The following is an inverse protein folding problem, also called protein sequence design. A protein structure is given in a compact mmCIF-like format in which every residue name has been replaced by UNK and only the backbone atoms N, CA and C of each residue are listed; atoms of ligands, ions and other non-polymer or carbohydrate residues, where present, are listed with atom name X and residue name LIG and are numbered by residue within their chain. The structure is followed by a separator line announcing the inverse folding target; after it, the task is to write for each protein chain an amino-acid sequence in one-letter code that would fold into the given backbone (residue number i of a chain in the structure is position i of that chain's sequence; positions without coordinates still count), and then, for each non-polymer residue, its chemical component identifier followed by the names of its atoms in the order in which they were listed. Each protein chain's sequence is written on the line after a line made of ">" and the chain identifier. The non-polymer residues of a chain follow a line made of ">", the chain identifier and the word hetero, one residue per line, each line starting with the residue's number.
data_IF_591436759525
#
_entry.id   IF_591436759525
#
_cell.length_a   1.000
_cell.length_b   1.000
_cell.length_c   1.000
_cell.angle_alpha   90.00
_cell.angle_beta   90.00
_cell.angle_gamma   90.00
#
_symmetry.space_group_name_H-M   'P 1'
#
loop_
_entity.id
_entity.type
_entity.pdbx_description
1 polymer ?
#
# COMPACT_ATOMS: atom_id res chain seq x y z
N UNK A 1 37.04 47.90 45.18
CA UNK A 1 36.24 48.14 44.31
C UNK A 1 35.63 46.76 43.63
N UNK A 2 34.95 46.03 44.42
CA UNK A 2 35.51 44.13 43.24
C UNK A 2 33.78 44.40 42.80
N UNK A 3 34.68 44.41 41.30
CA UNK A 3 32.72 44.32 40.47
C UNK A 3 33.27 42.62 39.94
N UNK A 4 31.70 41.65 40.62
CA UNK A 4 31.42 40.59 40.61
C UNK A 4 31.17 40.31 39.32
N UNK A 5 31.82 39.07 38.56
CA UNK A 5 31.80 38.49 37.25
C UNK A 5 30.35 37.30 37.15
N UNK A 6 29.69 37.83 36.47
CA UNK A 6 28.31 36.50 36.14
C UNK A 6 28.77 35.60 35.29
N UNK A 7 29.34 34.61 35.20
CA UNK A 7 29.01 34.08 34.35
C UNK A 7 27.58 33.17 34.20
N UNK A 8 26.80 33.34 32.86
CA UNK A 8 25.79 32.67 32.64
C UNK A 8 26.03 31.34 31.62
N UNK A 9 26.02 30.25 32.50
CA UNK A 9 26.50 29.13 31.95
C UNK A 9 25.14 28.27 31.17
N UNK A 10 25.31 29.42 29.75
CA UNK A 10 23.96 28.34 28.76
C UNK A 10 24.29 26.78 28.35
N UNK A 11 23.63 25.96 29.52
CA UNK A 11 23.52 24.37 28.64
C UNK A 11 23.30 24.16 27.56
N UNK A 12 23.76 24.32 26.13
CA UNK A 12 22.69 23.79 25.23
C UNK A 12 22.59 22.09 25.29
N UNK A 13 21.57 21.51 25.80
CA UNK A 13 21.39 20.33 25.56
C UNK A 13 21.22 19.73 24.04
N UNK A 14 22.14 19.19 23.10
CA UNK A 14 22.14 19.09 21.80
C UNK A 14 21.84 17.35 21.98
N UNK A 15 20.14 17.07 22.45
CA UNK A 15 19.59 15.50 22.32
C UNK A 15 20.18 15.63 20.17
N UNK A 16 20.79 15.14 20.37
CA UNK A 16 21.08 14.00 19.12
C UNK A 16 20.16 12.52 19.50
N UNK A 17 19.02 12.84 19.10
CA UNK A 17 18.28 11.42 19.48
C UNK A 17 18.75 10.58 17.81
N UNK A 18 20.08 9.22 18.37
CA UNK A 18 20.32 8.89 17.49
C UNK A 18 19.92 7.29 17.15
N UNK A 19 18.48 7.54 16.84
CA UNK A 19 17.65 6.12 16.42
C UNK A 19 17.85 5.34 14.84
N UNK A 20 18.97 4.61 15.19
CA UNK A 20 19.16 3.42 14.10
C UNK A 20 17.87 2.86 14.13
N UNK A 21 17.15 3.33 12.64
CA UNK A 21 16.06 2.68 12.03
C UNK A 21 16.56 1.41 11.15
N UNK A 22 16.80 0.53 12.06
CA UNK A 22 17.25 -1.13 11.25
C UNK A 22 16.62 -0.93 10.51
N UNK A 23 16.95 -0.57 8.90
CA UNK A 23 16.83 -1.48 7.75
C UNK A 23 17.29 -2.90 7.61
N UNK A 24 16.95 -3.94 8.77
CA UNK A 24 17.38 -5.18 8.34
C UNK A 24 16.92 -5.52 7.08
N UNK A 25 18.20 -6.03 6.13
CA UNK A 25 18.13 -6.49 4.49
C UNK A 25 16.86 -7.81 5.10
N UNK A 26 15.85 -7.15 4.06
CA UNK A 26 15.33 -8.21 3.76
C UNK A 26 15.21 -9.11 2.87
N UNK A 27 15.72 -10.39 2.96
CA UNK A 27 16.63 -11.12 2.15
C UNK A 27 15.02 -11.90 1.58
N UNK A 28 14.70 -10.78 0.51
CA UNK A 28 13.28 -11.14 -0.55
C UNK A 28 13.52 -10.23 -1.64
N UNK A 29 14.27 -10.65 -2.43
CA UNK A 29 14.07 -9.52 -3.98
C UNK A 29 12.72 -10.03 -4.28
N UNK A 30 11.97 -8.76 -4.08
CA UNK A 30 10.56 -8.74 -4.46
C UNK A 30 10.39 -8.26 -5.84
N UNK A 31 10.46 -8.54 -6.86
CA UNK A 31 10.69 -7.67 -8.34
C UNK A 31 9.55 -6.36 -8.42
N UNK A 32 10.02 -6.02 -8.47
CA UNK A 32 8.88 -4.42 -8.79
C UNK A 32 8.93 -3.72 -7.24
N UNK A 33 9.45 -3.86 -6.04
CA UNK A 33 9.13 -2.76 -5.27
C UNK A 33 10.95 -2.54 -4.61
N UNK A 34 10.49 -1.70 -4.45
CA UNK A 34 12.19 -0.40 -4.08
C UNK A 34 11.69 0.49 -2.64
N UNK A 35 13.05 0.31 -1.75
CA UNK A 35 12.53 0.96 -0.92
C UNK A 35 14.01 2.51 -1.15
N UNK A 36 12.85 3.98 -1.60
CA UNK A 36 13.53 4.90 -1.96
C UNK A 36 14.25 5.76 -0.88
N UNK A 37 13.70 5.40 0.17
CA UNK A 37 14.04 6.14 1.65
C UNK A 37 13.17 5.43 2.71
N UNK A 38 14.16 5.69 3.97
CA UNK A 38 13.25 5.27 5.23
C UNK A 38 14.00 6.46 6.21
N UNK A 39 13.00 7.12 7.25
CA UNK A 39 13.55 7.81 8.50
C UNK A 39 12.61 7.62 9.43
N UNK A 40 12.60 8.41 10.24
CA UNK A 40 12.20 8.76 11.86
C UNK A 40 10.60 9.24 11.10
N UNK A 41 10.79 9.95 10.24
CA UNK A 41 9.40 10.60 9.69
C UNK A 41 8.67 10.01 8.60
N UNK A 42 9.04 9.02 7.82
CA UNK A 42 8.63 8.27 7.56
C UNK A 42 8.71 7.30 6.26
N UNK A 43 8.60 6.78 5.22
CA UNK A 43 8.52 5.68 4.75
C UNK A 43 8.66 6.03 3.19
N UNK A 44 9.43 6.35 1.74
CA UNK A 44 9.30 5.98 0.47
C UNK A 44 9.25 4.67 -0.47
N UNK A 45 8.57 4.28 -0.52
CA UNK A 45 8.29 2.88 -1.41
C UNK A 45 7.89 2.95 -2.45
N UNK A 46 8.46 2.48 -3.62
CA UNK A 46 8.11 2.64 -5.37
C UNK A 46 7.65 0.98 -5.61
N UNK A 47 6.48 1.26 -6.06
CA UNK A 47 6.23 0.01 -6.89
C UNK A 47 6.31 0.05 -8.51
N UNK A 48 6.58 -1.03 -8.89
CA UNK A 48 6.68 -1.13 -10.35
C UNK A 48 6.25 -2.29 -11.18
N UNK A 49 5.15 -2.29 -11.52
CA UNK A 49 4.13 -3.39 -12.19
C UNK A 49 5.53 -4.16 -13.06
N UNK A 50 6.37 -4.28 -13.21
CA UNK A 50 7.29 -5.16 -14.12
C UNK A 50 7.08 -6.55 -14.22
N UNK A 51 6.29 -7.13 -13.65
CA UNK A 51 5.63 -8.48 -13.05
C UNK A 51 4.52 -8.68 -13.70
N UNK A 52 4.03 -8.18 -14.28
CA UNK A 52 2.48 -8.67 -14.29
C UNK A 52 2.21 -9.28 -15.64
N UNK A 53 1.80 -10.12 -15.09
CA UNK A 53 1.05 -11.53 -16.08
C UNK A 53 -0.27 -11.11 -16.57
N UNK A 54 -0.89 -11.74 -17.68
CA UNK A 54 -2.19 -11.92 -17.66
C UNK A 54 -2.07 -13.65 -18.37
N UNK A 55 -3.41 -14.29 -17.58
CA UNK A 55 -3.19 -15.28 -18.64
C UNK A 55 -4.96 -15.30 -18.60
N UNK A 56 -5.23 -16.31 -19.50
CA UNK A 56 -6.87 -16.94 -19.44
C UNK A 56 -7.07 -18.01 -18.85
N UNK A 57 -8.68 -18.03 -18.15
CA UNK A 57 -8.47 -19.10 -17.52
C UNK A 57 -9.79 -19.57 -17.48
N UNK A 58 -10.50 -20.37 -18.04
CA UNK A 58 -11.52 -21.24 -18.29
C UNK A 58 -12.65 -21.53 -17.29
N UNK A 59 -14.05 -21.04 -16.87
CA UNK A 59 -14.61 -21.27 -16.07
C UNK A 59 -16.00 -21.73 -16.80
N UNK A 60 -16.19 -23.03 -16.35
CA UNK A 60 -17.64 -23.68 -17.04
C UNK A 60 -17.41 -23.34 -18.56
N UNK A 61 -18.12 -22.76 -19.55
CA UNK A 61 -18.40 -21.93 -20.87
C UNK A 61 -17.69 -20.57 -21.12
N UNK A 62 -17.28 -19.93 -20.18
CA UNK A 62 -16.69 -18.49 -20.01
C UNK A 62 -15.25 -19.29 -20.34
N UNK A 63 -14.49 -17.81 -20.73
CA UNK A 63 -13.01 -17.76 -20.42
C UNK A 63 -12.84 -16.28 -20.04
N UNK A 64 -12.22 -16.04 -19.16
CA UNK A 64 -12.23 -15.07 -17.86
C UNK A 64 -10.34 -14.52 -18.11
N UNK A 65 -9.61 -13.06 -18.09
CA UNK A 65 -9.01 -12.54 -17.90
C UNK A 65 -8.14 -12.91 -16.27
N UNK A 66 -7.15 -13.51 -16.03
CA UNK A 66 -6.37 -13.45 -14.96
C UNK A 66 -5.38 -12.71 -14.94
N UNK A 67 -5.55 -11.66 -14.02
CA UNK A 67 -4.20 -10.98 -13.77
C UNK A 67 -3.30 -11.35 -12.64
N UNK A 68 -2.02 -11.27 -12.96
CA UNK A 68 -1.18 -12.44 -11.92
C UNK A 68 -0.08 -11.65 -11.56
N UNK A 69 1.22 -10.93 -10.06
CA UNK A 69 2.22 -10.82 -10.39
C UNK A 69 2.68 -11.79 -9.63
N UNK A 70 3.99 -12.27 -10.01
CA UNK A 70 4.62 -13.45 -9.53
C UNK A 70 5.26 -12.97 -8.04
N UNK A 71 4.59 -14.13 -7.10
CA UNK A 71 5.16 -13.66 -5.62
C UNK A 71 3.81 -12.92 -4.43
N UNK A 72 3.15 -12.57 -5.25
CA UNK A 72 2.35 -11.50 -4.54
C UNK A 72 0.75 -12.29 -4.42
N UNK A 73 -0.07 -11.48 -3.63
CA UNK A 73 -1.44 -12.48 -3.13
C UNK A 73 -2.62 -11.74 -4.53
N UNK A 74 -3.99 -12.20 -4.12
CA UNK A 74 -4.82 -11.65 -5.05
C UNK A 74 -6.08 -10.95 -3.76
N UNK A 75 -6.45 -9.99 -4.63
CA UNK A 75 -8.30 -9.47 -3.71
C UNK A 75 -8.98 -10.84 -3.75
N UNK A 76 -9.76 -11.20 -2.71
CA UNK A 76 -11.09 -12.41 -3.32
C UNK A 76 -12.25 -11.39 -2.24
N UNK A 77 -13.03 -10.90 -3.22
CA UNK A 77 -14.72 -11.23 -2.90
C UNK A 77 -15.75 -11.53 -4.04
N UNK A 78 -16.69 -12.54 -3.56
CA UNK A 78 -17.24 -13.46 -4.23
C UNK A 78 -18.05 -12.05 -5.28
N UNK A 79 -18.50 -12.44 -6.32
CA UNK A 79 -18.94 -11.81 -7.53
C UNK A 79 -18.26 -10.40 -8.11
N UNK A 80 -17.08 -10.17 -7.14
CA UNK A 80 -15.94 -9.11 -7.84
C UNK A 80 -14.92 -9.81 -8.42
N UNK A 81 -14.23 -8.93 -9.55
CA UNK A 81 -12.81 -9.38 -10.33
C UNK A 81 -11.71 -9.93 -9.01
N UNK A 82 -10.96 -10.97 -9.71
CA UNK A 82 -9.84 -11.23 -8.93
C UNK A 82 -8.88 -10.32 -9.26
N UNK A 83 -7.86 -9.53 -8.65
CA UNK A 83 -6.91 -8.16 -8.86
C UNK A 83 -5.60 -8.89 -7.99
N UNK A 84 -4.57 -9.03 -8.78
CA UNK A 84 -3.58 -8.93 -8.06
C UNK A 84 -3.25 -8.03 -7.37
N UNK A 85 -2.84 -8.48 -5.53
CA UNK A 85 -2.90 -7.84 -3.98
C UNK A 85 -1.21 -7.75 -4.01
N UNK A 86 -0.38 -6.29 -3.71
CA UNK A 86 0.81 -6.09 -3.37
C UNK A 86 1.22 -5.84 -1.74
N UNK A 87 1.09 -6.49 -1.04
CA UNK A 87 1.33 -6.27 0.45
C UNK A 87 2.80 -6.21 0.86
N UNK A 88 2.98 -5.06 1.92
CA UNK A 88 4.09 -5.24 2.83
C UNK A 88 3.84 -4.83 4.31
N UNK A 89 4.74 -5.47 4.51
CA UNK A 89 5.04 -4.95 6.51
C UNK A 89 5.66 -3.77 6.61
N UNK A 90 5.39 -2.91 7.03
CA UNK A 90 6.06 -1.89 7.93
C UNK A 90 5.88 -1.61 9.05
N UNK A 91 7.14 -1.46 10.11
CA UNK A 91 7.40 -1.69 11.45
C UNK A 91 7.20 0.04 11.86
N UNK A 92 6.11 0.69 12.38
CA UNK A 92 5.86 1.96 13.00
C UNK A 92 6.27 2.33 14.25
N UNK A 93 6.81 3.43 14.91
CA UNK A 93 6.87 3.31 16.10
C UNK A 93 5.30 3.40 17.22
N UNK A 94 5.05 2.98 18.05
CA UNK A 94 3.73 2.91 19.13
C UNK A 94 3.04 3.93 19.82
N UNK A 95 3.90 5.33 19.27
CA UNK A 95 3.37 6.22 19.32
C UNK A 95 3.24 7.51 17.83
N UNK A 96 3.66 6.80 16.88
CA UNK A 96 3.44 7.15 15.86
C UNK A 96 1.89 7.40 14.97
N UNK A 97 1.36 8.53 14.65
CA UNK A 97 0.35 8.39 13.43
C UNK A 97 0.69 8.04 12.10
N UNK A 98 0.31 7.12 11.47
CA UNK A 98 0.30 6.60 10.16
C UNK A 98 -0.71 7.41 8.80
N UNK A 99 -0.06 7.98 8.09
CA UNK A 99 -0.50 8.58 7.05
C UNK A 99 0.38 7.75 5.54
N UNK A 100 -0.76 7.25 5.00
CA UNK A 100 -0.86 6.99 3.72
C UNK A 100 -1.10 7.84 2.27
N UNK A 101 -0.01 8.07 1.85
CA UNK A 101 0.26 9.50 0.56
C UNK A 101 0.33 8.55 -0.77
N UNK A 102 -0.20 7.98 -1.83
CA UNK A 102 -0.34 7.20 -2.31
C UNK A 102 0.01 8.72 -4.19
N UNK A 103 1.23 8.43 -4.58
CA UNK A 103 1.63 8.78 -5.99
C UNK A 103 1.35 8.03 -7.05
N UNK A 104 0.61 8.10 -8.13
CA UNK A 104 0.66 7.23 -9.13
C UNK A 104 0.34 8.48 -10.32
N UNK A 105 1.21 7.94 -11.77
CA UNK A 105 1.03 8.17 -12.58
C UNK A 105 0.08 7.69 -13.85
N UNK A 106 -0.35 8.29 -14.58
CA UNK A 106 -1.80 8.31 -15.11
C UNK A 106 -1.81 6.62 -15.32
N UNK A 107 -3.61 5.93 -14.82
CA UNK A 107 -3.50 4.87 -14.90
C UNK A 107 -3.43 4.50 -16.92
N UNK A 108 -3.05 3.69 -16.86
CA UNK A 108 -2.63 2.47 -18.41
C UNK A 108 -4.25 2.11 -18.96
N UNK A 109 -4.91 2.61 -19.78
CA UNK A 109 -6.37 2.24 -19.92
C UNK A 109 -5.94 1.21 -20.79
N UNK A 110 -6.91 -0.30 -21.13
CA UNK A 110 -6.55 -1.24 -22.30
C UNK A 110 -8.38 -1.59 -22.52
N UNK A 111 -8.68 -1.55 -23.68
CA UNK A 111 -10.05 -1.64 -23.70
C UNK A 111 -10.33 -3.19 -23.57
N UNK A 112 -10.98 -3.76 -22.92
CA UNK A 112 -11.77 -4.98 -22.80
C UNK A 112 -12.51 -5.17 -24.46
N UNK A 113 -12.05 -6.64 -24.82
CA UNK A 113 -13.03 -6.70 -25.92
C UNK A 113 -14.32 -7.05 -25.95
N UNK A 114 -14.77 -7.31 -24.31
CA UNK A 114 -16.09 -7.57 -23.85
C UNK A 114 -16.68 -6.33 -23.15
N UNK A 115 -17.97 -6.27 -23.16
CA UNK A 115 -18.96 -5.61 -22.01
C UNK A 115 -18.94 -6.24 -20.49
N UNK A 116 -18.69 -5.48 -19.82
CA UNK A 116 -19.22 -5.60 -18.60
C UNK A 116 -20.21 -6.56 -18.47
N UNK A 117 -20.21 -8.08 -17.86
CA UNK A 117 -21.40 -8.72 -17.12
C UNK A 117 -21.44 -7.58 -16.34
N UNK A 118 -23.41 -7.46 -16.62
CA UNK A 118 -24.17 -7.01 -15.29
C UNK A 118 -24.43 -8.58 -14.37
N UNK A 119 -24.18 -8.16 -13.52
CA UNK A 119 -24.62 -9.64 -12.61
C UNK A 119 -25.84 -9.11 -12.16
N UNK A 120 -27.38 -9.30 -12.50
CA UNK A 120 -28.49 -9.52 -12.29
C UNK A 120 -28.71 -10.12 -10.66
N UNK A 121 -28.31 -9.81 -9.89
CA UNK A 121 -28.59 -10.54 -8.56
C UNK A 121 -29.83 -11.27 -8.58
N UNK A 122 -29.86 -12.46 -8.73
CA UNK A 122 -31.07 -13.30 -8.54
C UNK A 122 -31.84 -13.02 -7.37
N UNK A 123 -33.14 -11.92 -6.88
CA UNK A 123 -33.75 -12.06 -5.74
C UNK A 123 -33.29 -11.99 -4.94
N UNK A 124 -33.19 -10.94 -4.02
CA UNK A 124 -33.21 -10.24 -2.30
C UNK A 124 -34.35 -9.76 -2.57
N UNK A 125 -35.90 -10.36 -1.65
CA UNK A 125 -36.84 -9.77 -1.89
C UNK A 125 -36.69 -7.99 -0.85
N UNK A 126 -36.27 -7.03 -1.56
CA UNK A 126 -36.98 -5.80 -1.35
C UNK A 126 -37.82 -5.49 -0.54
N UNK A 127 -37.92 -5.72 0.62
CA UNK A 127 -38.91 -5.71 1.66
C UNK A 127 -38.71 -4.68 2.48
N UNK A 128 -38.43 -3.18 1.53
CA UNK A 128 -38.29 -2.06 2.45
C UNK A 128 -39.64 -1.18 2.71
N UNK A 129 -40.36 -1.63 3.38
CA UNK A 129 -41.75 -1.51 4.08
C UNK A 129 -41.64 0.19 4.48
N UNK A 130 -41.63 0.94 4.32
CA UNK A 130 -41.55 2.21 5.12
C UNK A 130 -43.10 2.65 5.39
N UNK A 131 -43.29 2.37 6.24
CA UNK A 131 -44.51 2.68 6.69
C UNK A 131 -44.48 4.34 7.22
N UNK A 132 -45.64 5.61 7.05
CA UNK A 132 -45.42 6.53 6.87
C UNK A 132 -46.39 6.57 8.51
#
# INVERSE_FOLDING_TARGET
>A
MLRTFSFALTLIFFSASFHVVHSGPTTGDFPGTTLNASSDQGLSIDFELCGLSIQQDVVGDEMFDHFSIEGEGFTYEDGLPILPAVTRLVVVPPDAGIELVVQADEPRRIRSGRRPLICEDENYPATFSFSD
#
